data_IF_507949542104
#
_entry.id   IF_507949542104
#
_cell.length_a   1.000
_cell.length_b   1.000
_cell.length_c   1.000
_cell.angle_alpha   90.00
_cell.angle_beta   90.00
_cell.angle_gamma   90.00
#
_symmetry.space_group_name_H-M   'P 1'
#
loop_
_entity.id
_entity.type
_entity.pdbx_description
1 polymer ?
#
# COMPACT_ATOMS: atom_id res chain seq x y z
N UNK A 1 17.02 11.40 -8.07
CA UNK A 1 15.28 11.89 -8.50
C UNK A 1 14.72 12.85 -8.10
N UNK A 2 15.78 14.19 -7.67
CA UNK A 2 15.68 15.71 -7.43
C UNK A 2 15.23 16.04 -8.43
N UNK A 3 15.13 17.84 -8.04
CA UNK A 3 14.85 18.55 -9.47
C UNK A 3 16.56 19.08 -10.01
N UNK A 4 16.67 19.21 -10.75
CA UNK A 4 15.79 19.54 -12.33
C UNK A 4 15.50 18.31 -12.99
N UNK A 5 16.26 17.16 -12.95
CA UNK A 5 16.07 16.06 -13.79
C UNK A 5 15.16 14.99 -13.00
N UNK A 6 14.08 15.02 -11.70
CA UNK A 6 13.48 14.30 -11.58
C UNK A 6 12.24 15.32 -10.23
N UNK A 7 11.41 14.91 -9.78
CA UNK A 7 10.90 15.67 -9.27
C UNK A 7 10.49 14.74 -7.49
N UNK A 8 10.07 15.38 -6.79
CA UNK A 8 10.25 14.58 -5.04
C UNK A 8 8.98 13.80 -4.97
N UNK A 9 8.31 13.84 -5.78
CA UNK A 9 6.72 12.94 -5.80
C UNK A 9 7.58 11.53 -6.88
N UNK A 10 8.46 11.10 -7.04
CA UNK A 10 9.20 10.22 -7.68
C UNK A 10 9.29 9.08 -6.82
N UNK A 11 8.67 7.64 -7.10
CA UNK A 11 9.19 6.88 -6.70
C UNK A 11 10.41 5.92 -7.46
N UNK A 12 11.43 5.42 -7.24
CA UNK A 12 12.52 4.59 -7.85
C UNK A 12 12.29 2.93 -7.48
N UNK A 13 13.17 2.31 -8.45
CA UNK A 13 13.01 0.70 -7.93
C UNK A 13 14.36 1.01 -8.42
N UNK A 14 15.66 0.13 -7.79
CA UNK A 14 16.49 -0.63 -7.90
C UNK A 14 16.80 -2.13 -7.73
N UNK A 15 16.94 -2.43 -9.09
CA UNK A 15 17.26 -4.06 -9.35
C UNK A 15 18.31 -4.51 -8.93
N UNK A 16 18.48 -5.72 -7.85
CA UNK A 16 20.09 -6.29 -7.43
C UNK A 16 19.69 -7.55 -7.69
N UNK A 17 21.28 -8.43 -7.05
CA UNK A 17 21.07 -9.65 -7.17
C UNK A 17 20.13 -9.81 -5.67
N UNK A 18 19.43 -10.89 -5.78
CA UNK A 18 18.78 -11.45 -4.42
C UNK A 18 19.73 -11.82 -3.19
N UNK A 19 19.58 -11.78 -2.13
CA UNK A 19 20.35 -12.69 -1.09
C UNK A 19 19.70 -14.09 -0.92
N UNK A 20 18.62 -14.30 -0.69
CA UNK A 20 17.58 -15.42 -0.50
C UNK A 20 17.88 -16.08 -2.31
N UNK A 21 18.00 -17.29 -1.60
CA UNK A 21 18.00 -18.48 -3.13
C UNK A 21 16.94 -18.66 -3.72
N UNK A 22 15.07 -18.42 -2.87
CA UNK A 22 14.36 -18.44 -3.50
C UNK A 22 13.51 -17.34 -4.31
N UNK A 23 14.49 -16.34 -4.07
CA UNK A 23 14.05 -15.05 -4.63
C UNK A 23 14.62 -15.16 -6.59
N UNK A 24 14.02 -14.58 -7.58
CA UNK A 24 14.22 -14.46 -8.77
C UNK A 24 14.74 -12.72 -9.09
N UNK A 25 14.64 -12.26 -8.00
CA UNK A 25 15.07 -10.84 -8.24
C UNK A 25 15.17 -9.98 -6.65
N UNK A 26 16.29 -9.21 -6.44
CA UNK A 26 16.54 -8.17 -5.19
C UNK A 26 15.94 -6.85 -5.89
N UNK A 27 15.04 -6.36 -5.09
CA UNK A 27 14.70 -4.72 -5.32
C UNK A 27 14.36 -4.06 -4.46
N UNK A 28 14.98 -3.06 -4.98
CA UNK A 28 14.98 -1.76 -3.77
C UNK A 28 15.14 -0.59 -3.91
N UNK A 29 13.15 -0.41 -2.75
CA UNK A 29 12.19 0.58 -3.45
C UNK A 29 13.10 2.08 -2.78
N UNK A 30 12.70 3.24 -3.30
CA UNK A 30 13.20 4.78 -2.54
C UNK A 30 12.39 5.67 -3.57
N UNK A 31 12.27 6.57 -2.70
CA UNK A 31 11.38 8.19 -3.11
C UNK A 31 13.18 9.26 -2.99
N UNK A 32 12.57 10.37 -3.36
CA UNK A 32 13.60 11.83 -3.01
C UNK A 32 14.37 11.87 -1.40
N UNK A 33 13.68 11.11 -0.40
CA UNK A 33 14.12 11.17 1.00
C UNK A 33 14.10 10.30 1.57
N UNK A 34 13.98 8.65 1.33
CA UNK A 34 14.47 7.72 1.63
C UNK A 34 14.11 6.22 1.03
N UNK A 35 14.33 5.22 1.82
CA UNK A 35 14.14 3.49 1.67
C UNK A 35 12.81 3.41 1.80
N UNK A 36 12.29 2.77 0.81
CA UNK A 36 10.87 2.16 1.15
C UNK A 36 10.90 0.95 1.30
N UNK A 37 10.08 0.42 2.39
CA UNK A 37 10.23 -1.15 2.81
C UNK A 37 9.45 -1.85 1.89
N UNK A 38 8.95 -1.48 1.48
CA UNK A 38 7.08 -2.41 0.27
C UNK A 38 6.97 -1.02 -0.60
N UNK A 39 6.36 -1.10 -1.48
CA UNK A 39 5.40 -0.45 -2.61
C UNK A 39 4.73 -1.33 -3.62
N UNK A 40 3.48 -1.23 -3.42
CA UNK A 40 2.77 -2.10 -4.06
C UNK A 40 2.93 -1.55 -5.46
N UNK A 41 2.25 -0.35 -5.84
CA UNK A 41 2.18 0.03 -6.99
C UNK A 41 3.85 -0.29 -7.67
N UNK A 42 5.07 -0.19 -7.13
CA UNK A 42 6.51 -0.30 -7.91
C UNK A 42 6.38 -1.64 -8.14
N UNK A 43 5.91 -2.56 -7.19
CA UNK A 43 5.84 -4.06 -7.65
C UNK A 43 5.24 -4.25 -8.76
N UNK A 44 4.38 -4.12 -9.35
CA UNK A 44 3.36 -4.21 -10.41
C UNK A 44 3.88 -3.58 -11.43
N UNK A 45 4.81 -2.29 -11.31
CA UNK A 45 5.43 -1.59 -12.13
C UNK A 45 6.84 -2.39 -12.65
N UNK A 46 7.49 -3.36 -11.58
CA UNK A 46 8.84 -3.37 -11.82
C UNK A 46 8.29 -4.84 -12.34
N UNK A 47 7.60 -5.71 -12.03
CA UNK A 47 6.96 -7.09 -12.93
C UNK A 47 6.65 -6.89 -13.89
N UNK A 48 6.44 -5.89 -14.13
CA UNK A 48 5.54 -5.97 -15.80
C UNK A 48 7.04 -5.39 -16.09
N UNK A 49 7.88 -4.92 -15.99
CA UNK A 49 9.11 -4.62 -16.80
C UNK A 49 9.97 -5.92 -16.84
N UNK A 50 10.48 -6.46 -16.12
CA UNK A 50 11.06 -7.83 -16.26
C UNK A 50 10.23 -8.76 -16.81
N UNK A 51 8.82 -8.89 -17.02
CA UNK A 51 8.20 -9.59 -18.29
C UNK A 51 8.41 -9.19 -19.84
N UNK A 52 7.81 -7.51 -19.87
CA UNK A 52 7.87 -7.26 -20.87
C UNK A 52 9.50 -6.35 -21.77
N UNK A 53 10.58 -6.42 -21.03
CA UNK A 53 12.11 -6.80 -21.29
C UNK A 53 12.64 -7.78 -21.17
N UNK A 54 12.00 -9.13 -21.08
CA UNK A 54 12.69 -10.26 -21.16
C UNK A 54 14.04 -10.50 -19.83
N UNK A 55 13.90 -9.50 -18.82
CA UNK A 55 14.81 -9.89 -18.18
C UNK A 55 15.00 -11.06 -17.34
N UNK A 56 13.44 -12.03 -17.24
CA UNK A 56 13.13 -12.96 -16.32
C UNK A 56 12.93 -13.89 -17.76
N UNK A 57 12.60 -15.11 -17.07
CA UNK A 57 11.91 -16.29 -18.18
C UNK A 57 10.64 -16.10 -18.07
N UNK A 58 9.94 -15.89 -19.23
CA UNK A 58 8.39 -15.47 -19.10
C UNK A 58 7.86 -16.78 -19.87
N UNK A 59 7.01 -17.16 -18.91
CA UNK A 59 5.93 -18.12 -19.24
C UNK A 59 4.58 -18.08 -18.87
N UNK A 60 4.04 -18.12 -20.33
CA UNK A 60 2.14 -17.89 -20.09
C UNK A 60 0.98 -19.14 -19.74
N UNK A 61 0.29 -19.10 -19.33
CA UNK A 61 -0.25 -17.86 -19.53
C UNK A 61 -0.04 -16.94 -18.20
N UNK A 62 0.73 -17.63 -16.77
CA UNK A 62 1.50 -16.69 -16.45
C UNK A 62 2.68 -17.09 -16.15
N UNK A 63 3.37 -15.84 -15.49
CA UNK A 63 5.06 -15.84 -15.10
C UNK A 63 4.90 -15.49 -13.48
N UNK A 64 5.43 -16.75 -12.52
CA UNK A 64 5.70 -16.25 -11.11
C UNK A 64 6.95 -15.88 -11.05
N UNK A 65 6.73 -14.93 -10.32
CA UNK A 65 8.27 -14.29 -9.47
C UNK A 65 7.87 -13.87 -8.32
N UNK A 66 9.59 -14.86 -7.63
CA UNK A 66 9.78 -14.00 -6.24
C UNK A 66 10.78 -13.04 -6.31
N UNK A 67 9.88 -11.92 -5.93
CA UNK A 67 11.07 -10.54 -5.53
C UNK A 67 11.45 -10.59 -4.05
N UNK A 68 12.39 -10.15 -4.19
CA UNK A 68 13.02 -10.17 -2.23
C UNK A 68 13.27 -8.10 -2.08
N UNK A 69 12.75 -8.01 -1.28
CA UNK A 69 12.56 -6.48 -0.79
C UNK A 69 13.00 -6.52 0.94
N UNK A 70 12.81 -5.16 1.27
CA UNK A 70 13.31 -5.33 2.82
C UNK A 70 11.90 -5.21 3.53
N UNK A 71 11.35 -5.67 2.94
CA UNK A 71 10.20 -6.76 3.77
C UNK A 71 9.63 -7.61 3.83
N UNK A 72 10.77 -8.47 2.60
CA UNK A 72 10.65 -10.12 2.53
C UNK A 72 10.27 -10.13 1.45
N UNK A 73 9.88 -11.41 1.21
CA UNK A 73 9.96 -12.51 -0.31
C UNK A 73 8.12 -12.15 -0.57
N UNK A 74 8.13 -11.25 -1.38
CA UNK A 74 7.03 -11.27 -2.71
C UNK A 74 6.61 -12.21 -3.82
N UNK A 75 5.30 -12.74 -3.20
CA UNK A 75 5.05 -13.75 -4.42
C UNK A 75 4.27 -13.20 -5.66
N UNK A 76 4.37 -12.84 -7.11
CA UNK A 76 4.22 -12.19 -7.86
C UNK A 76 3.55 -13.00 -8.71
N UNK A 77 2.36 -12.95 -9.46
CA UNK A 77 1.76 -13.50 -10.61
C UNK A 77 1.65 -12.70 -11.84
N UNK A 78 2.48 -12.78 -12.73
CA UNK A 78 2.19 -12.05 -13.89
C UNK A 78 1.68 -12.61 -15.05
N UNK A 79 -0.07 -12.37 -15.27
CA UNK A 79 -0.69 -12.72 -16.46
C UNK A 79 -0.13 -12.22 -18.01
N UNK A 80 0.08 -12.98 -18.85
CA UNK A 80 0.73 -13.01 -19.68
C UNK A 80 0.35 -13.58 -21.28
N UNK A 81 -0.08 -12.41 -22.47
CA UNK A 81 -0.70 -13.12 -23.48
C UNK A 81 -0.17 -12.41 -24.34
N UNK A 82 0.57 -13.15 -25.27
CA UNK A 82 1.44 -12.71 -26.56
C UNK A 82 2.75 -12.07 -26.23
N UNK A 83 2.96 -12.44 -25.76
CA UNK A 83 3.85 -12.08 -25.22
C UNK A 83 4.28 -10.75 -24.07
N UNK A 84 3.29 -10.37 -23.34
CA UNK A 84 3.01 -8.76 -22.72
C UNK A 84 2.04 -8.99 -21.52
N UNK A 85 2.49 -8.37 -20.83
CA UNK A 85 1.94 -8.09 -19.34
C UNK A 85 0.21 -7.57 -19.94
N UNK A 86 -0.57 -8.74 -19.31
CA UNK A 86 -2.38 -8.34 -18.77
C UNK A 86 -2.08 -7.75 -17.49
N UNK A 87 -1.82 -8.48 -16.31
CA UNK A 87 -2.22 -7.89 -14.99
C UNK A 87 -1.26 -8.09 -14.35
N UNK A 88 -0.76 -7.86 -13.15
CA UNK A 88 0.02 -8.49 -11.96
C UNK A 88 -0.86 -8.11 -10.70
N UNK A 89 -0.78 -9.17 -10.11
CA UNK A 89 -0.96 -9.43 -8.65
C UNK A 89 -0.07 -9.95 -7.91
N UNK A 90 0.21 -9.76 -6.48
CA UNK A 90 0.97 -10.07 -5.84
C UNK A 90 0.23 -10.27 -4.01
N UNK A 91 0.82 -11.18 -3.26
CA UNK A 91 0.79 -11.67 -2.10
C UNK A 91 1.20 -10.41 -1.16
N UNK A 92 0.95 -10.12 -0.58
CA UNK A 92 1.45 -9.15 0.42
C UNK A 92 1.93 -9.65 1.63
N UNK A 93 2.86 -8.85 2.40
CA UNK A 93 3.22 -9.38 3.54
C UNK A 93 2.10 -9.64 4.66
N UNK A 94 2.07 -10.26 5.66
CA UNK A 94 1.14 -10.10 6.96
C UNK A 94 0.50 -8.70 7.29
N UNK A 95 -0.57 -8.34 7.24
CA UNK A 95 -1.55 -7.23 7.65
C UNK A 95 -2.24 -6.99 9.22
N UNK A 96 -2.48 -6.04 9.35
CA UNK A 96 -3.27 -6.24 10.57
C UNK A 96 -3.84 -5.23 11.14
N UNK A 97 -4.75 -4.91 11.80
CA UNK A 97 -4.93 -3.94 12.50
C UNK A 97 -4.45 -3.90 13.78
N UNK A 98 -4.12 -2.57 14.01
CA UNK A 98 -3.01 -2.32 14.87
C UNK A 98 -4.32 -1.72 16.25
N UNK A 99 -5.32 -0.96 16.04
CA UNK A 99 -6.20 0.44 16.91
C UNK A 99 -6.98 0.81 16.59
N UNK A 100 -8.27 0.42 16.59
CA UNK A 100 -9.97 0.94 16.38
C UNK A 100 -10.14 2.28 17.06
N UNK A 101 -11.19 3.18 16.62
CA UNK A 101 -11.74 3.97 17.49
C UNK A 101 -10.84 5.06 17.91
N UNK A 102 -9.45 5.24 17.06
CA UNK A 102 -8.68 6.29 17.32
C UNK A 102 -9.24 8.37 17.47
N UNK A 103 -8.98 9.09 17.79
CA UNK A 103 -9.61 10.18 18.08
C UNK A 103 -8.30 11.59 17.72
N UNK A 104 -7.97 12.51 16.91
CA UNK A 104 -7.70 13.37 17.12
C UNK A 104 -7.94 14.30 16.59
N UNK A 105 -8.20 15.58 17.51
CA UNK A 105 -8.85 16.64 17.29
C UNK A 105 -10.29 16.95 16.36
N UNK A 106 -11.05 15.74 16.61
CA UNK A 106 -12.32 15.40 16.26
C UNK A 106 -12.67 14.66 14.77
N UNK A 107 -11.30 13.89 14.81
CA UNK A 107 -11.31 13.30 13.14
C UNK A 107 -11.20 11.71 13.81
N UNK A 108 -11.96 10.74 13.91
CA UNK A 108 -12.31 9.62 13.94
C UNK A 108 -11.25 9.07 12.99
N UNK A 109 -10.65 7.65 13.20
CA UNK A 109 -9.67 6.99 12.62
C UNK A 109 -9.33 5.25 13.15
N UNK A 110 -8.70 4.66 12.37
CA UNK A 110 -8.42 3.37 12.36
C UNK A 110 -6.85 2.92 11.98
N UNK A 111 -5.80 2.64 12.78
CA UNK A 111 -4.73 2.77 12.84
C UNK A 111 -4.52 0.86 12.13
N UNK A 112 -3.63 0.56 10.90
CA UNK A 112 -3.72 -0.43 10.47
C UNK A 112 -2.09 -0.23 9.72
N UNK A 113 -1.68 -1.88 9.59
CA UNK A 113 -0.42 -1.93 9.37
C UNK A 113 -0.45 -2.60 7.95
N UNK A 114 0.64 -2.73 6.77
CA UNK A 114 0.70 -3.20 5.62
C UNK A 114 2.00 -3.10 5.12
N UNK A 115 3.14 -3.09 5.98
CA UNK A 115 4.56 -3.16 5.20
C UNK A 115 5.01 -1.54 5.90
N UNK A 116 4.00 -0.49 6.49
CA UNK A 116 3.94 0.47 6.87
C UNK A 116 2.43 1.06 7.91
N UNK A 117 2.53 1.96 9.12
CA UNK A 117 1.29 1.57 9.54
C UNK A 117 0.59 3.03 8.73
N UNK A 118 -0.49 2.89 8.45
CA UNK A 118 -1.75 3.83 7.63
C UNK A 118 -2.57 4.45 9.02
N UNK A 119 -2.92 5.44 8.95
CA UNK A 119 -4.47 6.17 9.85
C UNK A 119 -5.02 5.54 8.18
N UNK A 120 -6.36 5.07 9.33
CA UNK A 120 -7.77 5.39 8.03
C UNK A 120 -8.69 5.89 8.06
N UNK A 121 -9.09 6.99 7.56
CA UNK A 121 -9.82 8.36 8.02
C UNK A 121 -11.38 7.96 7.08
N UNK A 122 -12.72 7.70 7.13
CA UNK A 122 -13.33 7.79 7.02
C UNK A 122 -13.79 9.51 6.16
N UNK A 123 -13.77 10.02 5.38
CA UNK A 123 -13.97 11.19 5.03
C UNK A 123 -14.65 11.98 4.86
N UNK A 124 -15.80 10.88 4.77
CA UNK A 124 -17.80 11.44 5.05
C UNK A 124 -17.73 12.76 6.67
N UNK A 125 -16.81 12.19 7.46
CA UNK A 125 -17.09 13.35 8.59
C UNK A 125 -16.55 14.27 8.44
N UNK A 126 -15.50 14.76 6.99
CA UNK A 126 -15.14 15.53 6.87
C UNK A 126 -15.90 17.11 5.94
N UNK A 127 -17.01 16.46 5.71
CA UNK A 127 -17.66 17.46 4.62
C UNK A 127 -16.44 18.00 3.23
N UNK A 128 -15.50 17.06 2.79
CA UNK A 128 -14.57 17.34 2.30
C UNK A 128 -14.76 16.50 0.61
N UNK A 129 -15.03 16.49 -0.32
CA UNK A 129 -15.10 15.47 -1.04
C UNK A 129 -13.97 15.48 -2.00
N UNK A 130 -13.80 14.22 -1.98
CA UNK A 130 -12.41 13.90 -2.44
C UNK A 130 -12.13 13.44 -3.90
N UNK A 131 -11.83 15.06 -4.30
CA UNK A 131 -11.35 14.93 -5.87
C UNK A 131 -10.41 15.94 -5.89
N UNK A 132 -9.61 16.02 -7.46
CA UNK A 132 -8.73 16.78 -7.61
C UNK A 132 -9.05 17.99 -7.09
N UNK A 133 -9.79 18.91 -6.96
CA UNK A 133 -9.77 20.56 -6.74
C UNK A 133 -9.36 20.42 -5.54
N UNK A 134 -10.03 19.53 -3.77
CA UNK A 134 -9.97 19.40 -2.93
C UNK A 134 -8.39 18.52 -2.22
N UNK A 135 -7.71 17.86 -3.44
CA UNK A 135 -6.20 17.76 -3.22
C UNK A 135 -5.28 18.21 -1.99
N UNK A 136 -5.21 19.19 -1.96
CA UNK A 136 -4.25 20.44 -1.32
C UNK A 136 -4.40 20.20 -0.11
N UNK A 137 -5.89 20.48 -0.27
CA UNK A 137 -6.64 20.51 1.69
C UNK A 137 -7.05 19.19 1.93
N UNK A 138 -6.57 18.19 0.83
CA UNK A 138 -6.39 16.53 2.08
C UNK A 138 -4.71 16.21 2.15
N UNK A 139 -3.92 16.97 1.48
CA UNK A 139 -2.67 16.94 1.81
C UNK A 139 -2.58 17.94 2.66
N UNK A 140 -2.88 19.09 2.97
CA UNK A 140 -2.47 20.18 4.49
C UNK A 140 -2.97 19.22 5.24
N UNK A 141 -4.36 18.50 5.49
CA UNK A 141 -5.11 17.66 6.74
C UNK A 141 -4.46 16.83 7.02
N UNK A 142 -3.82 15.92 5.87
CA UNK A 142 -3.21 14.65 6.25
C UNK A 142 -1.69 14.84 7.11
N UNK A 143 -1.21 16.09 6.25
CA UNK A 143 0.06 16.15 7.20
C UNK A 143 -0.18 16.24 8.65
N UNK A 144 -0.97 17.44 8.67
CA UNK A 144 -1.31 18.13 10.48
C UNK A 144 -1.55 16.66 10.80
N UNK A 145 -2.45 15.98 10.37
CA UNK A 145 -2.91 14.82 11.46
C UNK A 145 -2.25 13.85 11.37
N UNK A 146 -1.27 13.20 10.46
CA UNK A 146 0.05 12.94 11.02
C UNK A 146 1.04 12.76 11.46
N UNK A 147 1.03 14.26 12.27
CA UNK A 147 2.04 15.07 13.27
C UNK A 147 1.32 14.83 14.40
N UNK A 148 0.05 15.08 14.32
CA UNK A 148 -0.73 14.58 16.15
C UNK A 148 -0.68 13.40 16.16
N UNK A 149 -1.19 12.58 15.90
CA UNK A 149 -1.26 11.01 15.81
C UNK A 149 0.09 10.38 16.07
N UNK A 150 1.50 10.62 15.81
CA UNK A 150 2.63 10.34 16.37
C UNK A 150 2.73 11.01 17.52
N UNK A 151 2.45 12.05 17.75
CA UNK A 151 2.78 12.63 19.47
C UNK A 151 1.82 12.51 20.60
N UNK A 152 0.40 11.52 19.99
CA UNK A 152 -0.65 10.69 20.42
C UNK A 152 -0.45 9.67 21.27
N UNK A 153 -0.29 8.90 19.46
CA UNK A 153 0.19 7.65 19.54
C UNK A 153 1.41 6.76 19.75
N UNK A 154 1.50 5.65 20.55
CA UNK A 154 2.80 5.05 20.87
C UNK A 154 2.60 3.69 19.79
N UNK A 155 2.50 4.22 18.53
CA UNK A 155 2.17 2.85 17.78
C UNK A 155 3.34 2.42 17.83
N UNK A 156 4.01 0.65 17.28
CA UNK A 156 5.01 0.00 17.10
C UNK A 156 4.58 -1.40 16.72
N UNK A 157 5.32 -1.40 15.67
CA UNK A 157 5.21 -3.28 15.26
C UNK A 157 6.27 -3.75 16.55
N UNK A 158 5.17 -5.22 16.34
CA UNK A 158 5.58 -6.03 17.31
C UNK A 158 7.37 -6.55 17.30
N UNK A 159 7.59 -6.85 15.70
CA UNK A 159 8.71 -7.55 15.46
C UNK A 159 9.61 -7.20 14.55
N UNK A 160 8.94 -5.89 14.19
CA UNK A 160 9.86 -4.96 13.19
C UNK A 160 10.13 -3.41 13.66
N UNK A 161 11.46 -2.70 13.76
CA UNK A 161 11.91 -1.57 13.99
C UNK A 161 11.23 -0.06 13.20
N UNK A 162 9.79 -0.54 13.19
CA UNK A 162 8.57 0.27 12.53
C UNK A 162 8.03 1.10 14.13
N UNK A 163 8.00 2.11 13.60
CA UNK A 163 7.02 2.75 15.29
C UNK A 163 6.39 4.23 14.93
N UNK A 164 6.21 4.60 14.17
CA UNK A 164 5.48 5.85 13.70
C UNK A 164 4.11 5.62 12.45
N UNK A 165 3.38 5.99 12.26
CA UNK A 165 2.00 6.31 11.46
C UNK A 165 2.90 6.84 9.99
N UNK A 166 2.87 6.54 9.10
CA UNK A 166 3.93 7.58 7.80
C UNK A 166 2.49 7.88 6.54
N UNK A 167 1.03 7.35 6.84
CA UNK A 167 0.32 7.35 5.96
C UNK A 167 -0.65 7.56 6.70
N UNK A 168 -1.46 8.82 6.08
CA UNK A 168 -3.11 8.73 6.21
C UNK A 168 -3.69 8.27 4.30
N UNK A 169 -5.00 7.49 4.74
CA UNK A 169 -5.64 7.17 3.40
C UNK A 169 -7.15 7.98 4.28
N UNK A 170 -7.30 8.84 3.28
CA UNK A 170 -8.91 9.59 3.39
C UNK A 170 -9.63 8.63 2.22
N UNK A 171 -11.08 7.93 2.77
CA UNK A 171 -11.44 7.40 1.89
C UNK A 171 -12.98 7.91 2.11
N UNK A 172 -13.66 7.59 1.00
CA UNK A 172 -15.25 7.65 0.68
C UNK A 172 -15.68 6.49 0.34
N UNK A 173 -16.94 5.39 0.73
CA UNK A 173 -17.48 4.51 0.58
C UNK A 173 -18.19 4.59 -0.84
N UNK A 174 -18.03 3.72 -1.50
CA UNK A 174 -18.71 3.59 -2.78
C UNK A 174 -19.98 2.64 -2.96
N UNK A 175 -20.66 2.17 -4.34
CA UNK A 175 -21.60 0.87 -4.32
C UNK A 175 -21.09 -0.09 -4.45
N UNK A 176 -19.64 -0.21 -5.16
CA UNK A 176 -18.51 -0.86 -5.61
C UNK A 176 -17.11 -0.82 -4.39
N UNK A 177 -16.89 -0.30 -3.34
CA UNK A 177 -16.19 -0.38 -3.09
C UNK A 177 -15.62 1.10 -2.42
N UNK A 178 -14.40 1.70 -2.33
CA UNK A 178 -14.53 2.81 -1.82
C UNK A 178 -13.61 3.93 -3.22
N UNK A 179 -13.43 5.06 -2.63
CA UNK A 179 -13.05 6.32 -3.77
C UNK A 179 -11.60 6.38 -2.46
N UNK A 180 -10.37 7.22 -2.75
CA UNK A 180 -9.39 7.35 -1.59
C UNK A 180 -8.55 8.27 -2.50
N UNK A 181 -8.18 8.92 -1.24
CA UNK A 181 -6.72 9.49 -1.61
C UNK A 181 -5.56 9.55 -0.32
N UNK A 182 -4.59 9.05 -0.55
CA UNK A 182 -3.17 8.45 0.24
C UNK A 182 -2.07 10.03 0.54
N UNK A 183 -1.80 10.06 1.42
CA UNK A 183 -0.95 11.50 1.46
C UNK A 183 0.22 10.94 2.82
N UNK A 184 1.26 11.01 2.00
CA UNK A 184 2.43 10.41 3.20
C UNK A 184 2.81 11.73 3.72
N UNK A 185 3.93 11.36 5.09
CA UNK A 185 4.17 12.39 6.14
C UNK A 185 4.87 13.59 5.90
N UNK A 186 5.69 13.56 4.25
CA UNK A 186 6.25 14.60 3.25
C UNK A 186 4.88 15.02 2.71
N UNK A 187 4.10 15.05 2.66
CA UNK A 187 3.16 15.78 2.07
C UNK A 187 3.01 15.18 0.62
N UNK A 188 3.29 13.76 0.44
CA UNK A 188 3.24 13.58 -1.42
C UNK A 188 1.98 12.82 -1.27
N UNK A 189 1.14 12.78 -2.46
CA UNK A 189 -0.02 12.31 -2.82
C UNK A 189 0.31 11.00 -3.51
N UNK A 190 -0.23 9.64 -3.08
CA UNK A 190 -0.08 8.40 -4.22
C UNK A 190 -0.75 8.75 -5.48
N UNK A 191 -0.31 8.47 -6.15
CA UNK A 191 -0.05 8.37 -7.70
C UNK A 191 -0.90 7.42 -8.12
N UNK A 192 -1.28 6.04 -7.21
CA UNK A 192 -1.91 4.99 -7.66
C UNK A 192 -3.55 5.14 -6.44
N UNK A 193 -3.92 3.70 -6.56
CA UNK A 193 -4.78 3.56 -5.57
C UNK A 193 -3.96 3.07 -4.09
N UNK A 194 -2.95 3.06 -3.81
CA UNK A 194 -1.72 2.55 -2.97
C UNK A 194 -2.32 1.26 -2.68
N UNK A 195 -1.38 0.37 -2.85
CA UNK A 195 -1.58 -0.89 -2.84
C UNK A 195 -1.75 -1.38 -1.36
N UNK A 196 -0.15 -1.12 -0.73
CA UNK A 196 0.01 -0.90 0.78
C UNK A 196 -1.36 -0.59 1.39
N UNK A 197 -1.66 0.67 1.07
CA UNK A 197 -2.99 1.22 2.02
C UNK A 197 -4.50 0.36 1.50
N UNK A 198 -4.50 -0.40 -0.01
CA UNK A 198 -5.19 -1.43 0.18
C UNK A 198 -5.54 -2.63 0.98
N UNK A 199 -4.34 -3.14 1.21
CA UNK A 199 -3.59 -4.12 1.99
C UNK A 199 -4.26 -3.65 3.64
N UNK A 200 -3.65 -2.10 4.15
CA UNK A 200 -4.28 -1.94 5.41
C UNK A 200 -5.64 -2.01 5.37
N UNK A 201 -6.32 -1.16 4.43
CA UNK A 201 -7.98 -1.30 4.31
C UNK A 201 -8.52 -2.64 4.57
N UNK A 202 -7.88 -3.78 3.76
CA UNK A 202 -8.24 -5.09 4.01
C UNK A 202 -7.87 -5.69 5.35
N UNK A 203 -7.31 -5.48 5.87
CA UNK A 203 -7.05 -5.26 7.35
C UNK A 203 -8.14 -5.49 8.26
N UNK A 204 -8.44 -3.93 8.10
CA UNK A 204 -9.28 -3.58 8.83
C UNK A 204 -10.68 -3.87 8.76
N UNK A 205 -10.67 -3.84 7.37
CA UNK A 205 -12.15 -4.59 6.93
C UNK A 205 -12.86 -5.95 7.41
N UNK A 206 -11.68 -6.97 7.28
CA UNK A 206 -11.41 -8.11 7.47
C UNK A 206 -11.63 -8.58 9.31
N UNK A 207 -10.56 -7.38 10.10
CA UNK A 207 -10.94 -7.58 11.72
C UNK A 207 -12.04 -7.18 11.98
N UNK A 208 -12.75 -6.16 11.49
CA UNK A 208 -14.16 -5.25 11.73
C UNK A 208 -15.21 -6.21 11.08
N UNK A 209 -15.02 -7.40 10.50
CA UNK A 209 -16.03 -7.81 9.98
C UNK A 209 -17.08 -7.06 8.83
N UNK A 210 -16.46 -7.03 8.30
CA UNK A 210 -16.83 -5.74 7.30
C UNK A 210 -16.66 -6.41 5.95
N UNK A 211 -15.56 -7.44 5.69
CA UNK A 211 -15.11 -8.21 4.62
C UNK A 211 -15.28 -9.79 4.72
N UNK A 212 -15.21 -10.32 3.97
CA UNK A 212 -15.05 -11.74 4.53
C UNK A 212 -13.67 -12.53 3.40
N UNK A 213 -13.24 -13.48 3.68
CA UNK A 213 -12.15 -14.51 3.03
C UNK A 213 -12.49 -14.16 1.84
N UNK A 214 -11.45 -14.26 0.82
CA UNK A 214 -11.65 -13.87 -0.35
C UNK A 214 -12.77 -13.45 -1.51
N UNK A 215 -13.06 -12.39 -0.48
CA UNK A 215 -13.97 -11.51 -0.93
C UNK A 215 -13.66 -10.22 -1.76
N UNK A 216 -13.94 -10.02 -3.12
CA UNK A 216 -13.44 -8.81 -4.06
C UNK A 216 -13.61 -7.81 -3.30
N UNK A 217 -12.61 -6.81 -2.59
CA UNK A 217 -13.06 -5.52 -2.59
C UNK A 217 -11.87 -4.13 -3.21
N UNK A 218 -12.51 -2.93 -4.29
CA UNK A 218 -11.99 -2.33 -4.61
C UNK A 218 -11.98 -1.07 -4.24
N UNK A 219 -10.63 -0.42 -4.66
CA UNK A 219 -9.81 0.09 -3.71
C UNK A 219 -9.52 1.47 -5.24
N UNK A 220 -10.44 2.15 -5.47
CA UNK A 220 -10.59 2.91 -6.55
C UNK A 220 -9.66 4.84 -5.69
N UNK A 221 -8.76 4.65 -6.50
CA UNK A 221 -8.31 6.61 -6.28
C UNK A 221 -9.29 7.60 -7.14
N UNK A 222 -9.17 8.66 -6.82
CA UNK A 222 -10.05 10.03 -7.09
C UNK A 222 -9.94 10.23 -8.57
N UNK A 223 -9.02 9.59 -9.02
CA UNK A 223 -8.62 10.12 -10.94
C UNK A 223 -9.52 8.73 -11.62
N UNK A 224 -9.84 7.49 -10.77
CA UNK A 224 -10.66 6.40 -11.66
C UNK A 224 -9.94 5.39 -11.56
N UNK A 225 -8.28 5.44 -11.37
CA UNK A 225 -7.48 4.07 -11.55
C UNK A 225 -8.10 2.81 -10.19
N UNK A 226 -8.36 2.19 -10.03
CA UNK A 226 -8.90 1.06 -8.92
C UNK A 226 -7.79 -0.07 -8.93
N UNK A 227 -7.41 -0.39 -7.88
CA UNK A 227 -6.70 -1.88 -7.03
C UNK A 227 -8.16 -2.73 -6.98
N UNK A 228 -7.80 -4.02 -6.99
CA UNK A 228 -8.23 -5.07 -6.38
C UNK A 228 -8.00 -5.93 -5.74
N UNK A 229 -8.48 -5.76 -4.32
CA UNK A 229 -7.54 -6.72 -3.47
C UNK A 229 -8.70 -7.54 -2.63
N UNK A 230 -8.12 -8.90 -2.02
CA UNK A 230 -8.92 -9.73 -1.64
C UNK A 230 -7.48 -10.26 -0.09
N UNK A 231 -8.93 -10.76 0.98
CA UNK A 231 -7.78 -11.27 1.77
C UNK A 231 -8.17 -12.63 1.61
N UNK A 232 -6.39 -13.62 1.04
CA UNK A 232 -6.56 -14.92 1.09
C UNK A 232 -6.22 -15.84 2.12
N UNK A 233 -5.75 -15.30 3.39
CA UNK A 233 -5.53 -15.93 4.58
C UNK A 233 -5.96 -15.53 5.77
N UNK A 234 -6.04 -15.96 6.71
CA UNK A 234 -5.72 -15.71 8.32
C UNK A 234 -4.51 -16.03 8.68
N UNK A 235 -3.62 -14.92 9.38
CA UNK A 235 -2.43 -15.51 10.34
C UNK A 235 -2.45 -14.91 11.31
N UNK A 236 -1.12 -14.85 11.92
CA UNK A 236 -1.58 -14.05 13.02
C UNK A 236 0.31 -13.32 13.41
N UNK A 237 0.17 -11.94 13.89
CA UNK A 237 1.83 -11.68 14.57
C UNK A 237 1.66 -10.83 15.65
N UNK A 238 1.93 -11.54 16.25
CA UNK A 238 2.52 -11.51 18.09
C UNK A 238 0.69 -11.34 18.49
N UNK A 239 0.14 -10.64 19.23
CA UNK A 239 -1.30 -10.58 19.79
C UNK A 239 -2.24 -10.38 18.33
N UNK A 240 -1.62 -9.84 17.34
CA UNK A 240 -2.34 -8.99 16.41
C UNK A 240 -3.10 -10.21 15.58
N UNK A 241 -4.51 -10.29 15.30
CA UNK A 241 -4.94 -11.73 14.01
C UNK A 241 -4.69 -10.22 12.90
N UNK A 242 -3.81 -11.38 11.95
CA UNK A 242 -3.00 -10.42 10.37
C UNK A 242 -3.73 -11.41 9.95
N UNK A 243 -3.70 -11.10 8.56
CA UNK A 243 -4.21 -11.51 7.07
C UNK A 243 -3.18 -11.21 5.90
N UNK A 244 -3.20 -12.36 5.22
CA UNK A 244 -2.43 -12.23 3.61
C UNK A 244 -3.45 -11.52 2.98
N UNK A 245 -2.85 -10.34 2.31
CA UNK A 245 -4.14 -9.84 1.56
C UNK A 245 -3.10 -10.32 0.06
#
# INVERSE_FOLDING_TARGET
MCEPRGHKDMVGALLVEPISKEADIGVIYMDANRWINMCGYATIGVSMTLVNENLVKVVEPVTHLILEMAAGLIHVDVEVEDGKTKSVSFENIPSFLFEENCLVNNIHFDISYSGSFFALVDADQLDIEININNANKFKELGVNLLRQINEKYDVKHPTLPINRVVNVEFYHKTDDGQKNIVISEEGIIDRSPCGTGTCAKLAYMYNTNKLKLNEIFINQRFTGVSFKGRVIEETKIDKYKAIIP
#
